data_IF_417336068367
#
_entry.id   IF_417336068367
#
_cell.length_a   1.000
_cell.length_b   1.000
_cell.length_c   1.000
_cell.angle_alpha   90.00
_cell.angle_beta   90.00
_cell.angle_gamma   90.00
#
_symmetry.space_group_name_H-M   'P 1'
#
loop_
_entity.id
_entity.type
_entity.pdbx_description
1 polymer ?
#
# COMPACT_ATOMS: atom_id res chain seq x y z
N UNK A 1 25.45 3.27 -9.19
CA UNK A 1 24.20 3.22 -9.53
C UNK A 1 23.87 3.92 -10.84
N UNK A 2 23.52 5.26 -10.38
CA UNK A 2 22.90 6.53 -11.61
C UNK A 2 23.55 6.28 -13.19
N UNK A 3 24.52 6.56 -12.64
CA UNK A 3 25.33 6.80 -14.08
C UNK A 3 25.43 5.56 -14.44
N UNK A 4 25.79 4.09 -14.22
CA UNK A 4 26.09 2.76 -14.84
C UNK A 4 24.62 2.64 -15.18
N UNK A 5 23.78 2.94 -14.82
CA UNK A 5 22.13 2.49 -15.43
C UNK A 5 22.03 3.36 -16.74
N UNK A 6 22.50 4.84 -16.51
CA UNK A 6 22.28 5.91 -17.95
C UNK A 6 23.27 5.19 -18.68
N UNK A 7 24.28 4.10 -18.28
CA UNK A 7 25.42 3.77 -19.06
C UNK A 7 24.87 2.41 -20.22
N UNK A 8 23.84 2.18 -19.51
CA UNK A 8 23.71 1.12 -20.33
C UNK A 8 22.11 1.77 -21.14
N UNK A 9 22.10 2.77 -21.49
CA UNK A 9 20.10 3.15 -21.88
C UNK A 9 19.21 3.23 -20.92
N UNK A 10 19.07 3.24 -19.93
CA UNK A 10 18.08 3.08 -19.18
C UNK A 10 17.96 4.20 -18.39
N UNK A 11 16.63 5.05 -17.84
CA UNK A 11 16.40 5.88 -17.68
C UNK A 11 16.11 5.99 -16.50
N UNK A 12 17.43 6.25 -15.24
CA UNK A 12 16.80 6.33 -13.68
C UNK A 12 16.44 7.50 -13.13
N UNK A 13 15.10 7.56 -12.72
CA UNK A 13 15.05 9.22 -12.26
C UNK A 13 14.66 9.35 -10.23
N UNK A 14 14.93 10.18 -10.09
CA UNK A 14 14.62 10.39 -8.65
C UNK A 14 13.33 9.77 -8.05
N UNK A 15 12.96 9.13 -7.07
CA UNK A 15 12.11 9.09 -6.18
C UNK A 15 11.06 9.66 -6.03
N UNK A 16 10.10 10.20 -6.17
CA UNK A 16 9.42 11.56 -5.84
C UNK A 16 8.94 10.54 -4.08
N UNK A 17 9.09 11.35 -3.41
CA UNK A 17 9.34 10.64 -1.79
C UNK A 17 8.50 11.98 -0.63
N UNK A 18 7.43 11.40 0.23
CA UNK A 18 7.25 12.59 1.23
C UNK A 18 7.43 12.77 2.46
N UNK A 19 9.10 13.37 1.67
CA UNK A 19 10.34 13.33 2.94
C UNK A 19 10.83 14.57 3.12
N UNK A 20 10.98 15.28 3.56
CA UNK A 20 12.11 16.69 4.03
C UNK A 20 13.62 16.00 4.62
N UNK A 21 14.28 15.71 3.09
CA UNK A 21 15.64 15.17 3.91
C UNK A 21 16.88 16.18 4.42
N UNK A 22 16.16 17.72 4.04
CA UNK A 22 17.71 18.11 4.79
C UNK A 22 16.98 17.89 6.71
N UNK A 23 15.59 18.53 6.98
CA UNK A 23 14.81 17.80 8.34
C UNK A 23 15.41 16.83 8.85
N UNK A 24 15.14 15.39 8.00
CA UNK A 24 15.88 14.19 8.39
C UNK A 24 17.13 14.02 9.02
N UNK A 25 17.49 14.52 8.31
CA UNK A 25 19.02 14.61 8.29
C UNK A 25 19.80 15.72 9.11
N UNK A 26 19.05 16.26 10.06
CA UNK A 26 19.28 17.54 11.50
C UNK A 26 18.82 16.22 12.73
N UNK A 27 17.76 16.04 12.26
CA UNK A 27 17.66 14.73 13.85
C UNK A 27 18.00 13.33 13.72
N UNK A 28 19.34 13.35 12.76
CA UNK A 28 19.86 12.05 13.00
C UNK A 28 20.32 11.23 11.40
N UNK A 29 21.78 10.75 11.39
CA UNK A 29 21.92 10.12 10.46
C UNK A 29 21.74 8.71 10.48
N UNK A 30 20.01 8.14 10.32
CA UNK A 30 19.62 7.22 10.64
C UNK A 30 19.15 7.09 8.91
N UNK A 31 18.85 5.68 8.58
CA UNK A 31 18.93 5.06 7.32
C UNK A 31 16.89 4.46 7.72
N UNK A 32 15.83 5.39 9.11
CA UNK A 32 15.04 4.19 9.44
C UNK A 32 13.68 4.40 8.16
N UNK A 33 13.50 4.08 7.40
CA UNK A 33 13.15 4.18 6.19
C UNK A 33 11.80 3.60 6.42
N UNK A 34 11.67 2.34 7.16
CA UNK A 34 10.84 1.51 7.14
C UNK A 34 9.89 1.95 8.81
N UNK A 35 10.20 2.64 9.16
CA UNK A 35 9.91 2.86 10.64
C UNK A 35 8.90 4.69 10.66
N UNK A 36 8.17 4.69 11.45
CA UNK A 36 7.15 6.04 11.91
C UNK A 36 8.69 6.96 11.76
N UNK A 37 8.42 7.96 11.28
CA UNK A 37 9.92 9.20 11.77
C UNK A 37 9.12 10.49 12.85
N UNK A 38 9.62 10.55 14.46
CA UNK A 38 9.28 11.21 15.49
C UNK A 38 9.65 12.58 15.36
N UNK A 39 10.00 13.07 14.47
CA UNK A 39 10.63 14.52 13.64
C UNK A 39 9.93 14.76 12.60
N UNK A 40 10.66 16.09 11.31
CA UNK A 40 9.70 16.85 10.63
C UNK A 40 10.25 15.78 9.62
N UNK A 41 10.89 14.91 9.06
CA UNK A 41 11.28 14.51 7.86
C UNK A 41 10.85 13.48 7.10
N UNK A 42 10.23 12.63 7.93
CA UNK A 42 9.08 12.13 6.93
C UNK A 42 6.98 12.47 6.99
N UNK A 43 6.66 13.05 6.15
CA UNK A 43 5.12 13.58 6.01
C UNK A 43 4.73 11.96 5.96
N UNK A 44 3.87 11.74 6.68
CA UNK A 44 3.22 10.76 7.01
C UNK A 44 1.30 11.11 7.30
N UNK A 45 0.32 10.63 7.45
CA UNK A 45 -0.42 10.96 7.75
C UNK A 45 -0.57 11.56 9.22
N UNK A 46 -0.11 11.46 9.64
CA UNK A 46 -0.20 11.93 11.26
C UNK A 46 0.10 13.10 11.27
N UNK A 47 2.19 13.45 10.87
CA UNK A 47 2.19 14.47 10.72
C UNK A 47 2.17 15.61 9.55
N UNK A 48 1.25 15.52 8.55
CA UNK A 48 0.81 15.94 7.78
C UNK A 48 -0.64 16.20 7.63
N UNK A 49 -1.48 16.29 6.77
CA UNK A 49 -2.52 15.80 6.81
C UNK A 49 -3.56 16.16 8.23
N UNK A 50 -3.87 14.94 8.79
CA UNK A 50 -3.76 14.87 10.02
C UNK A 50 -3.92 15.82 11.19
N UNK A 51 -2.42 16.38 11.50
CA UNK A 51 -2.28 17.65 11.97
C UNK A 51 -3.02 18.92 11.58
N UNK A 52 -3.37 19.18 10.18
CA UNK A 52 -3.15 19.98 9.82
C UNK A 52 -4.95 19.88 10.13
N UNK A 53 -5.78 19.11 9.85
CA UNK A 53 -6.94 18.85 10.03
C UNK A 53 -7.69 19.33 11.71
N UNK A 54 -6.84 18.82 12.50
CA UNK A 54 -6.51 18.82 13.98
C UNK A 54 -7.01 20.28 14.53
N UNK A 55 -5.93 21.44 13.80
CA UNK A 55 -6.07 22.68 14.06
C UNK A 55 -7.79 23.20 13.95
N UNK A 56 -8.34 22.54 13.13
CA UNK A 56 -10.13 23.07 12.83
C UNK A 56 -10.62 22.94 14.47
N UNK A 57 -11.30 23.52 14.85
CA UNK A 57 -12.13 22.99 16.31
C UNK A 57 -13.38 22.51 15.80
N UNK A 58 -13.75 22.22 14.51
CA UNK A 58 -15.01 21.45 13.55
C UNK A 58 -14.19 19.77 13.67
N UNK A 59 -13.16 19.80 14.02
CA UNK A 59 -12.72 18.06 13.99
C UNK A 59 -12.24 17.98 14.97
N UNK A 60 -12.77 16.86 15.46
CA UNK A 60 -12.51 15.86 16.80
C UNK A 60 -12.33 14.40 16.76
N UNK A 61 -11.19 14.26 17.04
CA UNK A 61 -9.95 12.95 17.46
C UNK A 61 -10.52 12.11 18.48
N UNK A 62 -11.06 10.67 17.74
CA UNK A 62 -11.57 9.74 18.94
C UNK A 62 -10.64 8.65 18.83
N UNK A 63 -9.49 8.37 20.10
CA UNK A 63 -8.90 6.71 19.99
C UNK A 63 -9.16 6.76 20.77
N UNK A 64 -8.49 5.10 20.79
CA UNK A 64 -8.99 3.84 21.53
C UNK A 64 -10.59 3.26 20.89
N UNK A 65 -10.98 3.89 20.21
CA UNK A 65 -12.62 3.59 19.15
C UNK A 65 -12.41 2.62 18.31
N UNK A 66 -12.50 1.56 18.46
CA UNK A 66 -12.58 0.51 17.22
C UNK A 66 -14.04 0.47 16.82
N UNK A 67 -14.25 0.22 15.35
CA UNK A 67 -15.63 0.23 14.65
C UNK A 67 -15.92 -1.57 14.23
N UNK A 68 -16.59 -1.77 14.89
CA UNK A 68 -16.70 -3.15 14.96
C UNK A 68 -18.51 -3.32 13.72
N UNK A 69 -18.68 -2.51 13.30
CA UNK A 69 -20.14 -2.40 12.29
C UNK A 69 -20.86 -1.19 12.13
N UNK A 70 -21.40 -1.21 10.92
CA UNK A 70 -22.57 -0.20 10.86
C UNK A 70 -23.65 -0.80 10.86
N UNK A 71 -25.03 -0.19 11.35
CA UNK A 71 -26.09 -0.06 11.15
C UNK A 71 -26.77 0.26 10.04
N UNK A 72 -27.83 -0.14 8.74
CA UNK A 72 -28.55 0.33 7.67
C UNK A 72 -29.96 0.96 8.59
N UNK A 73 -30.49 2.11 7.75
CA UNK A 73 -31.68 2.11 8.01
C UNK A 73 -32.31 1.30 7.60
N UNK A 74 -33.93 1.16 7.58
CA UNK A 74 -34.79 0.08 7.46
C UNK A 74 -34.96 0.44 5.82
N UNK A 75 -35.21 1.02 5.62
CA UNK A 75 -34.95 0.80 3.80
C UNK A 75 -33.42 0.53 3.43
N UNK A 76 -32.71 0.24 3.83
CA UNK A 76 -31.23 0.00 3.66
C UNK A 76 -30.59 1.31 2.77
N UNK A 77 -31.05 2.43 2.66
CA UNK A 77 -30.35 3.18 1.29
C UNK A 77 -29.52 3.94 2.17
N UNK A 78 -29.00 4.13 3.55
CA UNK A 78 -28.46 5.14 4.40
C UNK A 78 -27.34 3.92 5.28
N UNK A 79 -26.42 4.67 6.09
CA UNK A 79 -26.20 4.28 7.06
C UNK A 79 -26.69 5.00 7.85
N UNK A 80 -27.42 4.20 8.94
CA UNK A 80 -28.33 5.00 10.25
C UNK A 80 -27.30 5.26 12.08
N UNK A 81 -26.03 4.24 12.05
CA UNK A 81 -25.73 4.61 13.04
C UNK A 81 -23.80 3.32 12.82
N UNK A 82 -23.06 3.93 13.22
CA UNK A 82 -21.57 3.26 13.13
C UNK A 82 -21.97 3.07 14.75
N UNK A 83 -21.23 1.81 15.19
CA UNK A 83 -20.89 1.15 16.46
C UNK A 83 -19.41 0.81 16.54
N UNK A 84 -19.07 1.04 17.68
CA UNK A 84 -17.69 1.41 17.90
C UNK A 84 -17.15 0.75 19.43
N UNK A 85 -16.58 0.07 19.43
CA UNK A 85 -15.90 -0.41 21.02
C UNK A 85 -15.32 0.70 21.74
N UNK A 86 -15.33 1.33 22.52
CA UNK A 86 -14.16 2.31 23.27
C UNK A 86 -13.97 1.45 24.81
N UNK A 87 -12.86 1.39 25.47
CA UNK A 87 -12.59 1.05 27.06
C UNK A 87 -13.78 -0.15 27.62
N UNK A 88 -13.70 -1.25 26.45
CA UNK A 88 -14.82 -2.19 26.44
C UNK A 88 -15.92 -1.62 26.36
N UNK A 89 -16.72 -1.17 26.30
CA UNK A 89 -18.02 -0.40 26.26
C UNK A 89 -18.03 -0.17 24.67
N UNK A 90 -19.33 -1.03 24.34
CA UNK A 90 -20.28 -0.52 22.87
C UNK A 90 -20.85 0.33 23.15
N UNK A 91 -20.30 1.33 21.78
CA UNK A 91 -20.87 2.64 21.80
C UNK A 91 -21.33 2.90 20.10
N UNK A 92 -22.79 4.04 20.31
CA UNK A 92 -23.07 4.07 18.92
C UNK A 92 -22.96 5.74 18.40
N UNK A 93 -23.16 5.91 17.84
CA UNK A 93 -23.07 6.98 16.81
C UNK A 93 -23.89 7.59 15.16
N UNK A 94 -25.03 8.37 15.26
CA UNK A 94 -25.87 8.89 14.23
C UNK A 94 -25.43 9.55 13.17
N UNK A 95 -24.55 9.58 12.08
CA UNK A 95 -23.83 10.33 10.94
C UNK A 95 -24.74 10.84 10.06
N UNK A 96 -24.44 12.01 9.80
CA UNK A 96 -25.25 12.04 8.27
C UNK A 96 -24.65 11.99 7.58
N UNK A 97 -23.37 11.12 6.63
CA UNK A 97 -22.65 11.03 5.95
C UNK A 97 -20.90 9.55 6.68
N UNK A 98 -20.91 9.20 5.91
CA UNK A 98 -19.65 8.09 6.62
C UNK A 98 -18.87 7.94 5.45
N UNK A 99 -17.24 8.13 6.34
CA UNK A 99 -16.11 7.89 5.15
C UNK A 99 -15.70 6.55 6.20
N UNK A 100 -15.53 5.75 5.06
CA UNK A 100 -14.68 4.29 5.87
C UNK A 100 -13.71 4.51 5.07
N UNK A 101 -12.32 4.76 6.37
CA UNK A 101 -10.95 4.57 5.49
C UNK A 101 -9.87 3.85 6.59
N UNK A 102 -10.43 2.37 6.80
CA UNK A 102 -9.98 1.94 7.83
C UNK A 102 -8.56 0.78 7.12
N UNK A 103 -8.36 0.82 5.98
CA UNK A 103 -7.82 0.38 4.83
C UNK A 103 -8.41 -0.81 4.48
N UNK A 104 -7.54 -1.69 3.21
CA UNK A 104 -8.29 -2.11 2.94
C UNK A 104 -9.08 -3.43 3.64
N UNK A 105 -8.45 -4.13 3.94
CA UNK A 105 -8.48 -5.74 4.81
C UNK A 105 -9.85 -5.03 6.17
N UNK A 106 -9.67 -4.18 6.64
CA UNK A 106 -10.90 -3.50 7.80
C UNK A 106 -11.77 -3.14 7.01
N UNK A 107 -11.73 -2.08 6.04
CA UNK A 107 -13.32 -1.40 5.37
C UNK A 107 -14.07 -3.00 4.51
N UNK A 108 -13.25 -3.99 4.06
CA UNK A 108 -14.08 -5.13 3.55
C UNK A 108 -14.76 -5.78 5.17
N UNK A 109 -13.77 -5.73 6.46
CA UNK A 109 -14.21 -6.78 7.45
C UNK A 109 -15.04 -6.16 7.92
N UNK A 110 -14.93 -4.80 8.02
CA UNK A 110 -16.42 -3.62 8.87
C UNK A 110 -17.88 -4.00 7.57
N UNK A 111 -17.73 -3.78 6.62
CA UNK A 111 -18.77 -4.28 5.79
C UNK A 111 -19.35 -5.83 5.69
N UNK A 112 -18.45 -6.15 5.87
CA UNK A 112 -18.88 -7.91 6.06
C UNK A 112 -19.54 -8.65 7.13
N UNK A 113 -19.50 -7.77 8.24
CA UNK A 113 -19.85 -7.87 9.85
C UNK A 113 -20.89 -7.40 9.87
N UNK A 114 -20.93 -6.07 9.21
CA UNK A 114 -22.29 -5.09 9.36
C UNK A 114 -23.89 -5.92 9.01
N UNK A 115 -24.19 -6.25 9.88
CA UNK A 115 -25.97 -6.46 9.21
C UNK A 115 -27.03 -6.06 8.13
N UNK A 116 -27.26 -7.44 7.48
CA UNK A 116 -27.79 -6.86 5.99
C UNK A 116 -29.12 -7.86 6.05
N UNK A 117 -30.32 -7.59 5.33
CA UNK A 117 -31.41 -8.38 4.95
C UNK A 117 -30.92 -9.59 4.13
N UNK A 118 -30.54 -9.85 3.62
CA UNK A 118 -29.49 -11.10 2.95
C UNK A 118 -28.36 -11.33 3.53
N UNK A 119 -27.72 -11.13 4.81
CA UNK A 119 -26.90 -11.74 5.52
C UNK A 119 -25.48 -12.00 4.95
N UNK A 120 -25.25 -11.18 3.27
CA UNK A 120 -24.19 -10.72 2.70
C UNK A 120 -23.01 -9.52 3.00
N UNK A 121 -23.76 -9.17 4.37
CA UNK A 121 -22.86 -7.24 4.72
C UNK A 121 -23.35 -6.04 3.71
N UNK A 122 -23.14 -5.10 4.54
CA UNK A 122 -23.44 -3.79 3.56
C UNK A 122 -22.38 -3.66 2.23
N UNK A 123 -23.10 -3.08 1.59
CA UNK A 123 -22.51 -2.48 0.11
C UNK A 123 -22.18 -4.09 -0.52
N UNK A 124 -22.76 -5.17 -0.59
CA UNK A 124 -22.75 -5.76 -0.77
C UNK A 124 -23.69 -6.88 -1.82
N UNK A 125 -24.23 -5.68 -2.68
CA UNK A 125 -25.36 -6.72 -3.59
C UNK A 125 -24.25 -7.33 -4.46
N UNK A 126 -23.58 -6.87 -5.11
CA UNK A 126 -22.71 -7.26 -6.11
C UNK A 126 -21.94 -8.55 -5.69
N UNK A 127 -21.37 -9.37 -4.13
CA UNK A 127 -20.84 -10.16 -4.33
C UNK A 127 -19.28 -9.77 -3.99
N UNK A 128 -19.18 -8.58 -4.04
CA UNK A 128 -17.40 -8.07 -4.27
C UNK A 128 -16.61 -7.88 -3.35
N UNK A 129 -17.39 -7.47 -2.22
CA UNK A 129 -16.96 -7.05 -0.87
C UNK A 129 -15.84 -7.74 -0.37
N UNK A 130 -14.50 -7.83 -0.12
CA UNK A 130 -13.89 -9.16 -0.03
C UNK A 130 -13.22 -9.38 -0.63
N UNK A 131 -13.68 -9.38 -2.24
CA UNK A 131 -12.78 -9.87 -3.66
C UNK A 131 -11.86 -8.66 -4.17
N UNK A 132 -11.07 -9.56 -4.60
CA UNK A 132 -9.94 -9.19 -5.15
C UNK A 132 -8.99 -8.45 -4.63
N UNK A 133 -8.64 -9.37 -3.45
CA UNK A 133 -7.45 -9.05 -2.32
C UNK A 133 -6.49 -8.83 -3.58
N UNK A 134 -5.38 -8.04 -3.51
CA UNK A 134 -4.53 -7.84 -3.90
C UNK A 134 -3.41 -7.47 -3.27
N UNK A 135 -1.70 -7.88 -3.30
CA UNK A 135 -0.95 -7.28 -2.75
C UNK A 135 0.45 -7.59 -3.70
N UNK A 136 1.19 -6.36 -4.22
CA UNK A 136 2.02 -6.67 -4.91
C UNK A 136 3.53 -7.84 -4.86
N UNK A 137 3.65 -8.53 -6.21
CA UNK A 137 4.93 -9.12 -6.43
C UNK A 137 5.93 -8.59 -6.29
N UNK A 138 6.49 -8.83 -5.29
CA UNK A 138 7.34 -7.91 -5.01
C UNK A 138 8.94 -9.02 -4.79
N UNK A 139 10.43 -8.37 -4.88
CA UNK A 139 11.52 -8.77 -4.82
C UNK A 139 12.18 -8.07 -4.29
N UNK A 140 13.12 -8.65 -3.13
CA UNK A 140 14.05 -7.79 -2.59
C UNK A 140 15.63 -7.84 -3.63
N UNK A 141 16.19 -7.09 -4.46
CA UNK A 141 17.54 -7.35 -4.74
C UNK A 141 18.79 -6.93 -4.18
N UNK A 142 19.69 -7.07 -3.91
CA UNK A 142 20.83 -6.74 -3.50
C UNK A 142 21.95 -6.60 -4.93
N UNK A 143 22.88 -5.44 -4.99
CA UNK A 143 23.83 -5.40 -6.12
C UNK A 143 25.13 -5.07 -5.30
N UNK A 144 25.83 -5.65 -5.39
CA UNK A 144 26.83 -5.86 -4.65
C UNK A 144 28.32 -5.80 -5.22
N UNK A 145 29.12 -4.42 -5.04
CA UNK A 145 30.36 -4.57 -5.10
C UNK A 145 31.60 -4.40 -3.64
N UNK A 146 31.95 -5.93 -3.62
CA UNK A 146 33.42 -5.84 -2.47
C UNK A 146 34.15 -4.50 -2.23
N UNK A 147 34.07 -3.82 -3.72
CA UNK A 147 35.57 -3.25 -4.02
C UNK A 147 35.09 -1.14 -3.63
N UNK A 148 33.81 -1.73 -3.43
CA UNK A 148 33.01 -0.25 -3.46
C UNK A 148 31.85 -0.04 -2.12
N UNK A 149 32.78 0.76 -0.91
CA UNK A 149 31.62 0.96 -0.07
C UNK A 149 30.66 1.93 -0.26
N UNK A 150 28.66 1.66 0.30
CA UNK A 150 28.35 2.47 0.15
C UNK A 150 28.13 2.92 1.48
N UNK A 151 28.15 4.35 1.20
CA UNK A 151 27.81 5.29 2.41
C UNK A 151 26.81 6.15 2.54
N UNK A 152 25.75 5.75 1.85
CA UNK A 152 24.70 6.18 1.96
C UNK A 152 23.71 6.01 3.20
N UNK A 153 23.29 7.03 4.18
CA UNK A 153 22.47 7.02 4.94
C UNK A 153 21.10 7.07 4.49
N UNK A 154 20.66 7.43 3.83
CA UNK A 154 18.78 7.42 3.16
C UNK A 154 19.37 7.26 2.34
N UNK A 155 18.61 5.90 1.66
CA UNK A 155 19.21 5.47 0.12
C UNK A 155 17.99 5.36 -0.35
N UNK A 156 17.03 5.12 -0.21
CA UNK A 156 15.53 5.23 -1.16
C UNK A 156 15.30 6.44 -1.77
N UNK A 157 16.06 6.61 -3.10
CA UNK A 157 16.04 7.92 -3.77
C UNK A 157 16.20 7.85 -5.25
N UNK A 158 15.97 6.62 -5.63
CA UNK A 158 16.16 6.27 -7.29
C UNK A 158 15.13 5.11 -7.07
N UNK A 159 14.61 5.40 -9.09
CA UNK A 159 13.90 4.63 -9.30
C UNK A 159 13.93 4.07 -11.06
N UNK A 160 13.06 3.25 -11.51
CA UNK A 160 12.77 3.41 -12.55
C UNK A 160 11.81 2.77 -13.47
N UNK A 161 11.21 3.27 -14.32
CA UNK A 161 10.11 2.84 -15.39
C UNK A 161 10.20 2.53 -16.57
N UNK A 162 11.45 1.79 -16.97
CA UNK A 162 11.90 1.53 -18.18
C UNK A 162 10.97 -0.17 -18.75
N UNK A 163 10.78 -0.72 -17.32
CA UNK A 163 9.73 -2.18 -17.62
C UNK A 163 8.52 -1.90 -17.34
N UNK A 164 7.76 -0.72 -16.90
CA UNK A 164 6.71 -0.84 -16.24
C UNK A 164 5.50 -0.75 -17.88
N UNK A 165 5.45 0.10 -18.51
CA UNK A 165 4.96 -0.34 -19.76
C UNK A 165 5.11 -1.37 -20.50
N UNK A 166 6.42 -2.12 -20.36
CA UNK A 166 6.72 -3.56 -21.35
C UNK A 166 7.83 -3.95 -20.91
N UNK A 167 8.43 -5.22 -21.23
CA UNK A 167 9.65 -6.09 -21.00
C UNK A 167 10.58 -5.41 -21.49
N UNK A 168 10.84 -4.12 -22.12
CA UNK A 168 11.90 -3.87 -22.57
C UNK A 168 12.27 -3.90 -23.92
N UNK A 169 10.97 -4.73 -24.28
CA UNK A 169 11.49 -5.24 -26.41
C UNK A 169 10.07 -5.26 -26.82
N UNK A 170 9.17 -4.73 -26.20
CA UNK A 170 7.59 -4.35 -26.82
C UNK A 170 7.12 -5.41 -26.52
N UNK A 171 7.14 -6.72 -25.13
CA UNK A 171 5.91 -7.37 -24.56
C UNK A 171 5.62 -7.16 -23.48
N UNK A 172 4.73 -7.76 -22.99
CA UNK A 172 3.96 -7.21 -21.70
C UNK A 172 5.11 -6.73 -20.47
N UNK A 173 4.27 -5.57 -19.59
CA UNK A 173 4.82 -4.82 -18.52
C UNK A 173 5.34 -6.38 -17.98
N UNK A 174 6.05 -5.30 -17.14
CA UNK A 174 7.18 -6.25 -15.94
C UNK A 174 7.22 -5.69 -14.70
N UNK A 175 7.23 -4.25 -14.47
CA UNK A 175 6.61 -3.74 -12.87
C UNK A 175 7.49 -2.49 -13.16
N UNK A 176 8.08 -1.72 -11.79
CA UNK A 176 8.39 -0.56 -11.43
C UNK A 176 10.06 -1.65 -10.34
N UNK A 177 10.74 -0.18 -11.03
CA UNK A 177 12.09 -0.90 -10.33
C UNK A 177 12.53 0.23 -9.46
N UNK A 178 12.74 0.25 -7.84
CA UNK A 178 13.36 1.44 -6.77
C UNK A 178 14.23 0.92 -6.14
N UNK A 179 14.96 2.13 -5.17
CA UNK A 179 15.45 1.67 -4.33
C UNK A 179 14.75 1.26 -2.88
N UNK A 180 15.36 0.55 -2.02
CA UNK A 180 14.42 0.02 -1.50
C UNK A 180 15.21 0.75 -0.14
N UNK A 181 14.79 0.89 1.55
CA UNK A 181 15.39 1.42 2.38
C UNK A 181 16.70 0.56 2.61
N UNK A 182 17.68 1.13 3.55
CA UNK A 182 19.16 0.73 3.58
C UNK A 182 18.82 -0.92 4.44
N UNK A 183 19.72 -2.07 4.03
CA UNK A 183 19.50 -2.75 4.38
C UNK A 183 21.06 -3.30 5.26
N UNK A 184 20.96 -3.00 6.20
CA UNK A 184 22.02 -3.55 7.45
C UNK A 184 22.02 -5.06 7.61
N UNK A 185 22.94 -5.64 8.40
CA UNK A 185 23.66 -6.92 9.06
C UNK A 185 22.39 -7.82 9.86
N UNK A 186 21.94 -6.73 10.51
CA UNK A 186 21.05 -7.30 11.54
C UNK A 186 19.60 -7.86 10.80
N UNK A 187 19.31 -7.21 9.69
CA UNK A 187 18.23 -7.72 9.05
C UNK A 187 18.53 -8.48 7.77
N UNK A 188 19.63 -8.93 7.62
CA UNK A 188 20.36 -9.81 6.79
C UNK A 188 20.97 -11.14 7.71
N UNK A 189 20.63 -11.03 9.21
CA UNK A 189 21.25 -12.24 9.76
C UNK A 189 19.76 -12.95 10.20
N UNK A 190 18.45 -12.44 9.65
CA UNK A 190 17.18 -13.03 9.47
C UNK A 190 16.74 -14.30 9.28
N UNK A 191 17.57 -13.58 7.63
CA UNK A 191 17.59 -14.04 6.77
C UNK A 191 18.83 -15.26 6.33
N UNK A 192 20.12 -15.09 7.06
CA UNK A 192 20.92 -15.81 6.59
C UNK A 192 21.88 -16.43 7.97
N UNK A 193 21.02 -17.22 8.79
CA UNK A 193 21.43 -16.79 10.33
C UNK A 193 22.71 -17.61 11.03
N UNK A 194 23.60 -18.11 9.78
CA UNK A 194 24.66 -19.11 9.98
C UNK A 194 25.52 -17.94 9.55
N UNK A 195 25.63 -16.83 8.88
CA UNK A 195 26.32 -16.11 8.78
C UNK A 195 26.90 -15.29 10.12
N UNK A 196 28.68 -15.31 9.63
CA UNK A 196 28.91 -14.08 11.27
C UNK A 196 28.46 -12.82 10.96
N UNK A 197 28.56 -12.35 11.73
CA UNK A 197 27.80 -10.99 11.93
C UNK A 197 28.66 -10.04 11.09
N UNK A 198 30.34 -10.15 10.90
CA UNK A 198 30.96 -9.00 10.28
C UNK A 198 31.06 -9.20 8.95
N UNK A 199 30.40 -10.50 8.32
CA UNK A 199 30.39 -10.75 7.23
C UNK A 199 29.61 -10.41 6.21
N UNK A 200 27.87 -10.40 7.09
CA UNK A 200 26.77 -9.55 6.49
C UNK A 200 27.21 -8.03 7.07
N UNK A 201 28.07 -7.73 7.84
CA UNK A 201 27.93 -6.14 7.98
C UNK A 201 28.90 -5.24 7.14
N UNK A 202 29.55 -6.23 6.30
CA UNK A 202 30.40 -6.05 5.03
C UNK A 202 29.69 -5.78 4.02
N UNK A 203 28.76 -7.16 4.04
CA UNK A 203 27.92 -7.37 2.61
C UNK A 203 26.60 -5.92 2.36
N UNK A 204 26.26 -5.92 3.82
CA UNK A 204 24.88 -4.83 3.53
C UNK A 204 26.25 -3.06 4.07
N UNK A 205 27.03 -3.09 4.13
CA UNK A 205 28.20 -2.38 3.44
C UNK A 205 28.80 -1.73 2.32
N UNK A 206 28.34 -2.74 1.24
CA UNK A 206 28.61 -2.75 -0.08
C UNK A 206 27.57 -3.40 -1.05
N UNK A 207 26.10 -3.08 -0.82
CA UNK A 207 25.09 -3.32 -1.28
C UNK A 207 24.42 -1.85 -1.46
N UNK A 208 23.87 -2.20 -2.75
CA UNK A 208 23.02 -1.17 -3.50
C UNK A 208 21.38 -2.35 -3.31
N UNK A 209 20.28 -1.82 -2.17
CA UNK A 209 19.79 -2.61 -2.22
C UNK A 209 18.48 -1.96 -3.24
N UNK A 210 17.59 -3.19 -4.00
CA UNK A 210 16.73 -2.58 -4.61
C UNK A 210 15.45 -3.36 -4.55
N UNK A 211 14.15 -2.87 -4.61
CA UNK A 211 12.68 -3.19 -4.70
C UNK A 211 12.37 -3.16 -5.86
N UNK A 212 11.99 -4.82 -6.48
CA UNK A 212 11.33 -5.37 -7.68
C UNK A 212 9.91 -5.14 -7.24
N UNK A 213 9.13 -4.53 -7.99
CA UNK A 213 7.96 -4.40 -7.98
C UNK A 213 6.98 -4.49 -8.99
N UNK A 214 5.96 -5.78 -9.04
CA UNK A 214 4.94 -5.92 -9.72
C UNK A 214 3.18 -6.09 -9.32
N UNK A 215 2.88 -5.82 -10.61
CA UNK A 215 1.28 -5.61 -10.49
C UNK A 215 1.11 -7.47 -9.67
N UNK A 216 0.18 -7.55 -8.85
CA UNK A 216 -0.27 -8.44 -8.59
C UNK A 216 -2.44 -8.30 -9.17
N UNK A 217 -2.83 -9.10 -10.09
CA UNK A 217 -3.75 -8.64 -10.76
C UNK A 217 -5.03 -9.38 -10.22
N UNK A 218 -6.21 -8.51 -10.17
CA UNK A 218 -7.11 -8.85 -9.55
C UNK A 218 -8.13 -10.56 -9.81
N UNK A 219 -7.92 -11.08 -8.36
CA UNK A 219 -8.34 -12.44 -8.57
C UNK A 219 -9.92 -12.15 -7.99
N UNK A 220 -11.44 -12.25 -8.18
CA UNK A 220 -12.37 -12.90 -7.40
C UNK A 220 -12.17 -13.80 -6.20
N UNK A 221 -11.51 -14.61 -6.62
CA UNK A 221 -11.29 -15.93 -5.63
C UNK A 221 -9.96 -15.34 -4.44
N UNK A 222 -9.29 -14.13 -4.56
CA UNK A 222 -8.26 -13.80 -3.68
C UNK A 222 -9.20 -13.45 -2.89
N UNK A 223 -9.87 -13.29 -1.57
CA UNK A 223 -10.92 -12.91 -0.68
C UNK A 223 -10.82 -12.70 0.62
N UNK A 224 -10.82 -11.76 1.11
CA UNK A 224 -11.20 -11.55 2.71
C UNK A 224 -12.66 -11.94 3.15
N UNK A 225 -12.37 -12.53 4.09
CA UNK A 225 -14.06 -13.47 4.56
C UNK A 225 -13.62 -13.39 6.35
N UNK A 226 -14.86 -13.00 7.12
CA UNK A 226 -15.28 -13.17 8.27
C UNK A 226 -15.54 -14.65 8.82
N UNK A 227 -15.61 -14.82 9.98
CA UNK A 227 -15.74 -16.18 10.57
C UNK A 227 -15.73 -15.82 12.16
N UNK A 228 -17.18 -15.25 12.47
CA UNK A 228 -17.23 -14.54 13.74
C UNK A 228 -16.06 -13.48 14.27
N UNK A 229 -15.49 -13.74 14.99
CA UNK A 229 -14.05 -12.70 15.29
C UNK A 229 -13.34 -12.88 14.46
N UNK A 230 -12.80 -13.70 13.69
CA UNK A 230 -11.52 -14.22 13.24
C UNK A 230 -11.61 -13.07 11.47
N UNK A 231 -10.98 -12.77 11.00
CA UNK A 231 -10.60 -12.74 9.44
C UNK A 231 -9.73 -13.53 8.77
N UNK A 232 -10.44 -14.11 7.91
CA UNK A 232 -9.89 -15.07 7.25
C UNK A 232 -9.37 -14.16 5.68
N UNK A 233 -7.98 -14.59 5.36
CA UNK A 233 -7.29 -14.48 4.36
C UNK A 233 -7.18 -15.66 3.42
N UNK A 234 -7.86 -14.92 2.27
CA UNK A 234 -7.27 -16.17 1.21
C UNK A 234 -6.74 -15.46 0.02
N UNK A 235 -5.63 -15.80 -0.33
CA UNK A 235 -4.41 -14.55 -1.22
C UNK A 235 -4.26 -15.36 -2.13
N UNK A 236 -4.80 -15.60 -3.59
CA UNK A 236 -4.36 -16.37 -4.76
C UNK A 236 -3.29 -15.37 -5.49
N UNK A 237 -1.86 -15.34 -5.45
CA UNK A 237 -1.09 -14.53 -5.92
C UNK A 237 -1.14 -14.83 -7.81
N UNK A 238 -1.19 -13.54 -8.39
CA UNK A 238 -1.70 -13.86 -9.95
C UNK A 238 -0.26 -13.15 -10.20
N UNK A 239 0.17 -13.13 -11.46
CA UNK A 239 1.50 -12.43 -12.30
C UNK A 239 2.88 -13.03 -11.84
N UNK A 240 3.39 -13.94 -11.21
CA UNK A 240 4.39 -14.27 -10.59
C UNK A 240 5.33 -14.49 -11.86
N UNK A 241 5.14 -14.64 -13.03
CA UNK A 241 5.94 -14.65 -14.34
C UNK A 241 6.71 -13.33 -14.42
N UNK A 242 5.77 -12.24 -14.10
CA UNK A 242 6.10 -10.56 -14.57
C UNK A 242 7.12 -10.74 -13.46
N UNK A 243 7.02 -10.96 -12.15
CA UNK A 243 8.52 -10.89 -11.08
C UNK A 243 9.59 -11.41 -11.84
N UNK A 244 9.22 -12.70 -12.07
CA UNK A 244 10.38 -13.55 -12.71
C UNK A 244 11.44 -12.83 -13.83
N UNK A 245 10.35 -12.43 -14.89
CA UNK A 245 10.93 -11.62 -15.79
C UNK A 245 11.57 -10.35 -15.68
N UNK A 246 10.91 -9.42 -14.82
CA UNK A 246 11.83 -8.43 -13.63
C UNK A 246 13.08 -8.34 -13.17
N UNK A 247 13.07 -9.87 -12.40
CA UNK A 247 14.21 -10.08 -11.85
C UNK A 247 15.53 -10.50 -12.44
N UNK A 248 14.95 -11.04 -13.50
CA UNK A 248 15.87 -11.53 -14.79
C UNK A 248 16.69 -10.42 -15.36
N UNK A 249 15.93 -9.42 -16.02
CA UNK A 249 16.06 -8.30 -16.66
C UNK A 249 17.10 -7.38 -15.68
N UNK A 250 16.71 -6.88 -14.55
CA UNK A 250 17.45 -6.57 -13.65
C UNK A 250 18.86 -7.00 -13.34
N UNK A 251 18.49 -8.11 -12.81
CA UNK A 251 19.94 -9.13 -12.66
C UNK A 251 21.29 -8.68 -13.82
N UNK A 252 20.56 -9.07 -15.13
CA UNK A 252 21.59 -8.88 -16.42
C UNK A 252 22.16 -7.78 -16.31
N UNK A 253 21.24 -6.56 -16.01
CA UNK A 253 21.47 -4.93 -16.00
C UNK A 253 22.67 -4.57 -14.78
N UNK A 254 22.25 -5.34 -13.81
CA UNK A 254 23.08 -4.97 -12.92
C UNK A 254 24.59 -5.75 -12.62
N UNK A 255 24.39 -6.64 -13.48
CA UNK A 255 25.96 -7.68 -14.02
C UNK A 255 26.46 -6.74 -14.89
N UNK A 256 25.69 -5.73 -15.66
CA UNK A 256 26.53 -5.22 -16.69
C UNK A 256 26.76 -4.14 -16.56
N UNK A 257 26.12 -3.27 -15.14
CA UNK A 257 26.74 -2.16 -14.63
C UNK A 257 27.80 -2.62 -13.72
N UNK A 258 28.39 -3.90 -13.70
CA UNK A 258 29.66 -4.06 -13.08
C UNK A 258 29.44 -4.53 -11.29
N UNK A 259 28.39 -5.05 -11.56
CA UNK A 259 28.46 -5.90 -9.59
C UNK A 259 28.91 -7.41 -10.00
N UNK A 260 29.71 -7.67 -9.00
CA UNK A 260 30.00 -8.83 -9.44
C UNK A 260 29.09 -9.72 -8.49
N UNK A 261 28.11 -9.61 -7.66
CA UNK A 261 27.74 -10.38 -6.78
C UNK A 261 25.89 -9.75 -7.08
N UNK A 262 24.87 -9.96 -7.85
CA UNK A 262 23.77 -10.06 -7.17
C UNK A 262 22.25 -11.04 -6.71
N UNK A 263 22.20 -10.98 -5.91
CA UNK A 263 21.45 -11.40 -4.69
C UNK A 263 20.26 -11.15 -5.29
N UNK A 264 19.15 -11.67 -5.17
CA UNK A 264 17.62 -11.77 -5.38
C UNK A 264 16.66 -12.69 -4.06
N UNK A 265 15.45 -11.98 -3.78
CA UNK A 265 14.63 -12.63 -2.49
C UNK A 265 13.19 -12.28 -2.97
N UNK A 266 12.58 -12.91 -3.17
CA UNK A 266 10.70 -12.85 -3.49
C UNK A 266 10.46 -12.61 -1.78
N UNK A 267 9.02 -11.44 -1.93
CA UNK A 267 8.49 -11.40 -0.49
C UNK A 267 7.63 -12.31 -0.18
N UNK A 268 7.34 -13.19 0.68
CA UNK A 268 6.73 -14.39 0.80
C UNK A 268 5.02 -13.84 1.33
N UNK A 269 4.05 -14.42 1.86
CA UNK A 269 2.72 -14.07 1.99
C UNK A 269 2.78 -13.66 3.32
N UNK A 270 3.45 -13.43 4.57
CA UNK A 270 3.37 -13.32 5.94
C UNK A 270 3.54 -11.61 6.17
N UNK A 271 3.32 -10.85 5.78
CA UNK A 271 3.86 -9.75 5.32
C UNK A 271 3.15 -8.87 4.41
N UNK A 272 2.15 -8.71 3.57
CA UNK A 272 1.27 -8.01 3.08
C UNK A 272 1.60 -6.51 3.40
N UNK A 273 2.50 -5.81 2.77
CA UNK A 273 2.82 -3.70 2.68
C UNK A 273 1.48 -3.46 1.74
N UNK A 274 1.26 -3.53 0.51
CA UNK A 274 0.41 -3.02 -0.18
C UNK A 274 -1.10 -3.38 -0.60
N UNK A 275 -1.59 -3.89 0.74
CA UNK A 275 -2.66 -4.74 0.51
C UNK A 275 -4.24 -3.26 -0.27
N UNK A 276 -4.55 -3.84 -1.23
CA UNK A 276 -5.30 -3.34 -1.86
C UNK A 276 -6.98 -4.07 -2.72
N UNK A 277 -7.75 -3.58 -3.45
CA UNK A 277 -8.70 -3.92 -4.05
C UNK A 277 -10.28 -4.81 -3.69
N UNK A 278 -10.19 -4.47 -2.36
CA UNK A 278 -11.31 -5.61 -1.34
C UNK A 278 -12.44 -4.83 -1.74
N UNK A 279 -12.54 -3.60 -1.69
CA UNK A 279 -14.03 -2.91 -2.08
C UNK A 279 -13.68 -1.85 -3.06
N UNK A 280 -13.02 -2.58 -4.22
CA UNK A 280 -13.34 -2.40 -5.20
C UNK A 280 -14.31 -1.07 -6.23
N UNK A 281 -13.59 -0.11 -6.55
CA UNK A 281 -14.99 0.71 -7.74
C UNK A 281 -15.17 0.99 -9.07
N UNK A 282 -15.97 0.65 -9.65
CA UNK A 282 -16.36 0.72 -10.75
C UNK A 282 -17.41 1.47 -11.23
N UNK A 283 -17.80 1.42 -13.07
CA UNK A 283 -18.70 1.86 -13.24
C UNK A 283 -20.37 1.11 -13.72
N UNK A 284 -19.74 -0.12 -13.11
CA UNK A 284 -21.37 -1.35 -13.11
C UNK A 284 -21.68 -1.70 -11.49
N UNK A 285 -23.07 -0.81 -10.59
CA UNK A 285 -22.95 -1.58 -8.99
C UNK A 285 -23.45 -3.21 -9.37
N UNK A 286 -23.80 -4.07 -10.40
CA UNK A 286 -23.49 -5.32 -10.52
C UNK A 286 -22.52 -6.19 -10.27
N UNK A 287 -21.49 -5.64 -10.53
CA UNK A 287 -19.72 -5.84 -10.71
C UNK A 287 -18.93 -5.41 -9.52
N UNK A 288 -18.98 -3.77 -8.57
CA UNK A 288 -18.72 -3.95 -8.11
C UNK A 288 -18.94 -2.63 -7.01
N UNK A 289 -18.68 -2.59 -5.49
CA UNK A 289 -19.39 -1.84 -4.49
C UNK A 289 -19.92 -0.53 -4.43
N UNK A 290 -18.24 0.38 -5.26
CA UNK A 290 -18.31 1.72 -5.44
C UNK A 290 -18.65 2.05 -6.61
N UNK A 291 -19.03 3.27 -6.74
CA UNK A 291 -18.88 4.67 -7.68
C UNK A 291 -17.29 4.74 -8.09
N UNK A 292 -17.13 5.22 -9.17
CA UNK A 292 -15.69 5.78 -9.00
C UNK A 292 -15.19 6.97 -8.16
N UNK A 293 -15.87 7.64 -7.41
CA UNK A 293 -16.42 8.41 -6.48
C UNK A 293 -16.22 7.81 -4.94
N UNK A 294 -15.84 6.43 -5.07
CA UNK A 294 -15.55 5.99 -3.93
C UNK A 294 -17.41 5.47 -2.92
N UNK A 295 -18.35 6.42 -3.58
CA UNK A 295 -19.53 6.17 -3.15
C UNK A 295 -19.97 4.48 -3.05
N UNK A 296 -20.47 4.10 -2.35
CA UNK A 296 -21.44 3.10 -2.35
C UNK A 296 -22.84 2.70 -3.05
N UNK A 297 -22.98 2.06 -4.12
CA UNK A 297 -23.84 1.87 -4.34
C UNK A 297 -24.92 1.61 -4.01
N UNK A 298 -25.09 1.28 -3.00
CA UNK A 298 -25.96 0.53 -2.34
C UNK A 298 -26.64 1.84 -0.90
N UNK A 299 -25.90 2.51 -0.56
CA UNK A 299 -25.77 3.55 0.79
C UNK A 299 -25.09 4.69 0.29
N UNK A 300 -26.55 5.64 -0.03
CA UNK A 300 -26.55 6.69 -0.30
C UNK A 300 -25.18 7.57 0.01
N UNK A 301 -24.77 7.81 1.98
CA UNK A 301 -24.38 8.37 2.42
C UNK A 301 -23.30 7.88 2.86
N UNK A 302 -22.71 6.23 2.50
CA UNK A 302 -21.62 5.93 2.82
C UNK A 302 -20.48 6.49 1.70
N UNK A 303 -19.32 6.14 2.00
CA UNK A 303 -17.88 6.42 1.14
C UNK A 303 -16.89 5.30 1.82
N UNK A 304 -16.18 5.10 0.79
CA UNK A 304 -15.31 4.06 1.20
C UNK A 304 -13.37 4.40 0.45
N UNK A 305 -13.00 5.29 1.35
CA UNK A 305 -11.94 5.97 0.71
C UNK A 305 -10.45 5.33 1.67
N UNK A 306 -10.10 4.15 0.98
CA UNK A 306 -8.46 3.55 1.33
C UNK A 306 -8.42 2.60 0.60
N UNK A 307 -7.21 2.40 0.43
CA UNK A 307 -6.53 1.14 -0.92
C UNK A 307 -7.50 0.12 -1.14
N UNK A 308 -8.52 0.16 -0.60
CA UNK A 308 -9.68 -1.22 -0.84
C UNK A 308 -10.83 -0.75 -1.96
N UNK A 309 -10.46 0.63 -2.63
CA UNK A 309 -10.78 0.66 -3.67
C UNK A 309 -10.41 0.71 -5.31
N UNK A 310 -9.56 0.17 -5.40
CA UNK A 310 -8.35 0.15 -6.10
C UNK A 310 -8.63 -1.15 -6.95
N UNK A 311 -8.84 -0.88 -8.38
CA UNK A 311 -9.54 -2.37 -9.31
C UNK A 311 -7.87 -2.63 -9.90
N UNK A 312 -7.01 -1.93 -9.65
CA UNK A 312 -5.56 -2.79 -9.98
C UNK A 312 -4.45 -2.63 -9.13
N UNK A 313 -3.65 -3.18 -8.68
CA UNK A 313 -2.42 -2.83 -7.65
C UNK A 313 -1.50 -1.71 -7.96
N UNK A 314 -1.68 -1.82 -9.61
CA UNK A 314 -0.60 -1.05 -10.18
C UNK A 314 0.87 -1.47 -9.80
N UNK A 315 1.89 -1.05 -10.74
CA UNK A 315 3.12 -1.47 -10.30
C UNK A 315 3.73 -0.29 -9.33
N UNK A 316 3.35 0.26 -8.54
CA UNK A 316 3.66 1.50 -8.10
C UNK A 316 3.37 1.72 -6.27
N UNK A 317 4.18 1.85 -5.63
CA UNK A 317 3.82 2.52 -3.89
C UNK A 317 1.84 3.42 -4.32
N UNK A 318 1.21 2.74 -3.47
CA UNK A 318 -0.20 2.71 -3.50
C UNK A 318 -0.65 4.13 -3.46
N UNK A 319 0.39 4.85 -2.23
CA UNK A 319 -0.24 5.92 -1.19
C UNK A 319 -0.47 7.43 -1.49
N UNK A 320 0.26 7.82 -2.68
CA UNK A 320 -0.25 8.59 -3.65
C UNK A 320 -1.37 8.72 -4.14
N UNK A 321 -1.68 7.91 -4.64
CA UNK A 321 -2.68 7.60 -5.43
C UNK A 321 -4.22 7.88 -4.66
N UNK A 322 -3.76 7.35 -3.52
CA UNK A 322 -4.91 6.75 -2.41
C UNK A 322 -5.18 8.37 -2.13
N UNK A 323 -4.36 9.03 -1.59
CA UNK A 323 -4.32 10.23 -1.30
C UNK A 323 -5.06 11.24 -2.08
N UNK A 324 -4.56 11.31 -3.35
CA UNK A 324 -5.16 11.74 -4.94
C UNK A 324 -6.74 11.40 -4.85
N UNK A 325 -7.02 10.46 -5.16
CA UNK A 325 -8.43 9.70 -4.56
C UNK A 325 -9.40 10.35 -3.39
N UNK A 326 -8.39 10.38 -2.62
CA UNK A 326 -9.42 11.35 -1.37
C UNK A 326 -9.65 12.25 -1.21
N UNK A 327 -8.46 13.56 -1.96
CA UNK A 327 -8.91 14.58 -2.25
C UNK A 327 -9.86 14.59 -3.37
N UNK A 328 -9.83 13.79 -4.46
CA UNK A 328 -11.32 13.61 -5.68
C UNK A 328 -12.20 13.46 -5.08
N UNK A 329 -12.26 12.43 -4.02
CA UNK A 329 -13.52 12.50 -3.29
C UNK A 329 -14.04 13.46 -2.16
N UNK A 330 -13.42 14.06 -1.54
CA UNK A 330 -13.73 15.34 -0.55
C UNK A 330 -14.21 16.17 -1.48
N UNK A 331 -13.84 16.78 -2.34
CA UNK A 331 -14.34 17.93 -3.44
C UNK A 331 -15.93 17.22 -3.92
N UNK A 332 -15.69 16.40 -4.32
CA UNK A 332 -17.21 15.58 -4.71
C UNK A 332 -18.05 15.74 -3.71
N UNK A 333 -18.18 15.34 -2.45
CA UNK A 333 -18.65 15.70 -1.48
C UNK A 333 -19.04 16.77 -1.03
N UNK A 334 -17.99 17.55 -0.94
CA UNK A 334 -18.40 19.28 -1.07
C UNK A 334 -19.55 19.74 -2.01
N UNK A 335 -19.14 19.41 -2.58
CA UNK A 335 -19.72 19.84 -4.26
C UNK A 335 -21.49 19.11 -4.77
N UNK A 336 -21.47 18.01 -3.75
CA UNK A 336 -22.84 17.39 -4.51
C UNK A 336 -23.34 17.07 -3.09
N UNK A 337 -23.09 16.70 -1.41
CA UNK A 337 -23.39 16.40 -0.54
C UNK A 337 -23.75 17.83 0.84
N UNK A 338 -22.58 18.65 0.28
CA UNK A 338 -22.57 19.43 1.49
C UNK A 338 -23.24 21.10 1.03
N UNK A 339 -23.36 21.02 -0.44
CA UNK A 339 -24.21 22.15 -0.86
C UNK A 339 -25.74 22.32 -0.13
N UNK A 340 -25.80 23.52 0.70
CA UNK A 340 -27.20 23.93 1.07
C UNK A 340 -28.01 24.00 0.40
#
# INVERSE_FOLDING_TARGET
ARAELKGLGLHPASLPLGVDIDAWLKDGKTGWDAFPNTGAGKVDAQTGPLAAALADRNVELETGAHVEYLEASSDVRTIAAVHYRQNGTLKKVTPKLVILSAGAVNSAVILLRSPSPDGKGLANRSDQVGRNFMNHNSSAMLAIDPRRRNTSVYQKTLMLNDYYLSDGKGGKPLGNVQLLGKIDGHILRANVRLAPQFALDFMAGHAVDWYLMCEDLPDPESRIMVDGKDIVMQWRRSNMQSLDGLTKVMRENFRACGYPIVLSRPFDKRTPSHQCGTVKMGDDPATSPLDPFCRSFDHRNLFVVDASFLPNSAAVNPALSIAAQALRVADHIRKTELVA
#
